data_IF_796827057868
#
_entry.id   IF_796827057868
#
_cell.length_a   1.000
_cell.length_b   1.000
_cell.length_c   1.000
_cell.angle_alpha   90.00
_cell.angle_beta   90.00
_cell.angle_gamma   90.00
#
_symmetry.space_group_name_H-M   'P 1'
#
loop_
_entity.id
_entity.type
_entity.pdbx_description
1 polymer ?
#
# COMPACT_ATOMS: atom_id res chain seq x y z
N UNK A 1 -17.05 11.52 -23.32
CA UNK A 1 -15.62 10.16 -23.16
C UNK A 1 -15.29 11.08 -22.34
N UNK A 2 -14.96 9.81 -21.34
CA UNK A 2 -13.99 10.23 -20.48
C UNK A 2 -13.01 10.06 -20.86
N UNK A 3 -11.35 11.03 -21.07
CA UNK A 3 -10.53 11.13 -21.98
C UNK A 3 -9.06 10.48 -20.72
N UNK A 4 -9.73 8.98 -20.35
CA UNK A 4 -8.94 8.67 -19.35
C UNK A 4 -7.89 7.65 -19.78
N UNK A 5 -6.79 8.23 -20.25
CA UNK A 5 -5.82 7.44 -20.73
C UNK A 5 -5.52 6.41 -19.51
N UNK A 6 -5.49 5.12 -20.13
CA UNK A 6 -5.00 3.91 -19.46
C UNK A 6 -3.65 3.30 -19.76
N UNK A 7 -3.00 3.39 -18.73
CA UNK A 7 -1.46 3.07 -18.55
C UNK A 7 -1.56 1.75 -17.88
N UNK A 8 -0.18 1.53 -17.39
CA UNK A 8 0.48 0.51 -16.69
C UNK A 8 0.40 1.12 -15.39
N UNK A 9 0.25 1.75 -14.95
CA UNK A 9 -0.07 2.42 -13.49
C UNK A 9 -1.81 1.80 -13.04
N UNK A 10 -2.62 1.56 -13.98
CA UNK A 10 -3.89 0.52 -13.83
C UNK A 10 -3.34 -1.03 -12.86
N UNK A 11 -2.09 -1.18 -13.41
CA UNK A 11 -1.38 -3.12 -12.75
C UNK A 11 -0.54 -1.97 -11.61
N UNK A 12 -0.32 -1.03 -11.35
CA UNK A 12 0.87 -0.37 -10.80
C UNK A 12 -0.51 -0.41 -9.11
N UNK A 13 -1.98 0.13 -9.30
CA UNK A 13 -3.08 0.19 -8.48
C UNK A 13 -3.45 -0.70 -7.93
N UNK A 14 -3.49 -2.30 -9.16
CA UNK A 14 -4.03 -3.70 -8.59
C UNK A 14 -3.04 -4.06 -7.81
N UNK A 15 -1.83 -3.73 -8.21
CA UNK A 15 -0.73 -4.89 -6.78
C UNK A 15 -0.95 -3.92 -5.62
N UNK A 16 -1.51 -2.59 -5.41
CA UNK A 16 -1.16 -1.91 -4.17
C UNK A 16 -2.30 -2.86 -3.47
N UNK A 17 -3.53 -2.80 -3.98
CA UNK A 17 -4.78 -3.65 -3.78
C UNK A 17 -4.37 -4.89 -3.06
N UNK A 18 -3.42 -6.00 -4.18
CA UNK A 18 -2.93 -7.37 -3.43
C UNK A 18 -2.02 -7.12 -2.83
N UNK A 19 -0.86 -5.98 -2.49
CA UNK A 19 -0.25 -5.83 -1.41
C UNK A 19 -0.82 -5.75 0.05
N UNK A 20 -1.77 -4.73 0.13
CA UNK A 20 -2.51 -4.56 1.03
C UNK A 20 -3.60 -6.10 1.43
N UNK A 21 -3.94 -6.64 0.31
CA UNK A 21 -4.68 -7.75 1.14
C UNK A 21 -3.78 -9.40 1.56
N UNK A 22 -2.21 -9.27 0.95
CA UNK A 22 -1.70 -10.09 1.31
C UNK A 22 -1.15 -10.00 2.78
N UNK A 23 -0.75 -8.10 3.51
CA UNK A 23 -0.68 -8.01 4.25
C UNK A 23 -1.53 -8.43 5.74
N UNK A 24 -2.75 -7.88 5.35
CA UNK A 24 -4.28 -7.82 6.13
C UNK A 24 -5.44 -8.90 5.95
N UNK A 25 -5.03 -9.62 4.93
CA UNK A 25 -5.73 -10.35 4.47
C UNK A 25 -7.42 -10.15 3.55
N UNK A 26 -7.45 -8.63 3.31
CA UNK A 26 -9.15 -8.37 2.85
C UNK A 26 -8.39 -7.04 1.85
N UNK A 27 -9.13 -6.66 0.74
CA UNK A 27 -9.24 -5.31 -0.02
C UNK A 27 -9.08 -4.47 0.75
N UNK A 28 -8.16 -2.91 0.83
CA UNK A 28 -8.05 -2.26 1.39
C UNK A 28 -9.76 -1.41 1.11
N UNK A 29 -10.57 -1.59 -0.02
CA UNK A 29 -11.84 -1.16 -0.50
C UNK A 29 -13.00 -1.73 -0.08
N UNK A 30 -12.70 -3.35 0.66
CA UNK A 30 -13.48 -3.70 0.90
C UNK A 30 -13.81 -4.22 2.22
N UNK A 31 -12.89 -2.87 3.38
CA UNK A 31 -13.11 -3.05 4.71
C UNK A 31 -13.28 -1.92 5.05
N UNK A 32 -14.33 -1.73 6.58
CA UNK A 32 -14.35 -0.72 7.70
C UNK A 32 -13.43 -1.18 8.64
N UNK A 33 -13.32 -0.03 9.51
CA UNK A 33 -12.92 0.28 11.46
C UNK A 33 -13.89 0.52 12.08
N UNK A 34 -14.32 -0.44 12.81
CA UNK A 34 -15.13 0.23 13.88
C UNK A 34 -14.75 1.10 15.05
N UNK A 35 -15.04 2.22 15.66
CA UNK A 35 -14.35 2.76 16.91
C UNK A 35 -13.93 2.06 17.44
N UNK A 36 -14.07 0.92 17.77
CA UNK A 36 -13.41 0.24 18.74
C UNK A 36 -12.37 -0.77 17.78
N UNK A 37 -11.82 -0.36 16.71
CA UNK A 37 -10.62 -0.84 16.07
C UNK A 37 -10.75 -1.99 15.15
N UNK A 38 -12.08 -3.04 15.13
CA UNK A 38 -11.93 -4.01 14.46
C UNK A 38 -12.39 -3.86 13.52
N UNK A 39 -12.20 -4.88 12.59
CA UNK A 39 -12.32 -4.83 10.76
C UNK A 39 -13.37 -5.51 10.96
N UNK A 40 -14.38 -4.74 9.58
CA UNK A 40 -15.53 -5.30 8.89
C UNK A 40 -15.54 -5.06 7.61
N UNK A 41 -16.13 -6.37 6.87
CA UNK A 41 -16.05 -6.80 5.30
C UNK A 41 -17.13 -6.16 5.25
N UNK A 42 -17.01 -5.76 3.96
CA UNK A 42 -17.94 -4.81 3.62
C UNK A 42 -18.00 -4.94 1.88
N UNK A 43 -18.82 -4.64 1.30
CA UNK A 43 -19.02 -4.80 -0.16
C UNK A 43 -17.54 -3.24 -1.04
N UNK A 44 -17.56 -3.39 -2.25
CA UNK A 44 -16.48 -2.52 -2.58
C UNK A 44 -17.55 -1.93 -3.76
N UNK A 45 -17.58 -0.53 -3.38
CA UNK A 45 -18.58 -0.06 -3.54
C UNK A 45 -17.93 1.41 -4.57
N UNK A 46 -18.21 1.89 -5.81
CA UNK A 46 -17.27 3.14 -6.27
C UNK A 46 -16.90 4.08 -5.54
N UNK A 47 -17.97 4.17 -4.55
CA UNK A 47 -17.56 5.69 -3.74
C UNK A 47 -16.12 5.07 -2.65
N UNK A 48 -16.21 3.95 -1.98
CA UNK A 48 -14.93 3.29 -1.38
C UNK A 48 -13.42 3.63 -2.19
N UNK A 49 -13.50 3.20 -3.38
CA UNK A 49 -12.55 3.27 -4.18
C UNK A 49 -12.03 4.68 -4.16
N UNK A 50 -12.79 5.44 -4.00
CA UNK A 50 -12.57 7.18 -4.08
C UNK A 50 -12.22 7.64 -2.77
N UNK A 51 -12.42 6.87 -1.66
CA UNK A 51 -11.72 6.71 -0.28
C UNK A 51 -9.99 6.75 -0.31
N UNK A 52 -9.87 7.58 0.51
CA UNK A 52 -8.05 7.09 0.83
C UNK A 52 -8.27 5.82 1.60
N UNK A 53 -7.13 4.60 1.03
CA UNK A 53 -6.84 3.90 2.15
C UNK A 53 -6.68 4.01 3.32
N UNK A 54 -7.17 3.07 4.15
CA UNK A 54 -7.26 3.18 5.50
C UNK A 54 -6.32 2.32 6.23
N UNK A 55 -5.96 1.79 7.44
CA UNK A 55 -5.22 0.49 7.95
C UNK A 55 -5.49 0.25 9.16
N UNK A 56 -5.66 -0.84 9.67
CA UNK A 56 -5.79 -1.02 11.17
C UNK A 56 -5.14 -0.40 12.11
N UNK A 57 -5.85 0.31 12.72
CA UNK A 57 -5.34 0.85 14.71
C UNK A 57 -3.79 0.12 15.07
N UNK A 58 -4.06 -1.18 15.05
CA UNK A 58 -2.86 -2.40 15.79
C UNK A 58 -2.78 -2.76 14.42
N UNK A 59 -1.63 -3.14 14.19
CA UNK A 59 -0.60 -4.22 13.13
C UNK A 59 0.84 -4.27 13.37
N UNK A 60 1.44 -5.04 12.55
CA UNK A 60 2.83 -5.74 12.82
C UNK A 60 3.66 -5.23 11.80
N UNK A 61 3.05 -4.75 10.57
CA UNK A 61 3.94 -3.55 9.53
C UNK A 61 4.15 -2.45 9.84
N UNK A 62 5.41 -2.31 9.55
CA UNK A 62 5.74 -0.94 9.72
C UNK A 62 5.08 0.56 8.83
N UNK A 63 5.56 1.56 8.96
CA UNK A 63 4.73 2.62 8.77
C UNK A 63 5.70 3.24 7.78
N UNK A 64 6.65 2.67 7.06
CA UNK A 64 7.91 2.38 5.72
C UNK A 64 6.58 2.00 4.71
N UNK A 65 6.43 0.70 5.10
CA UNK A 65 4.81 -0.55 4.73
C UNK A 65 3.81 -0.12 4.12
N UNK A 66 3.06 0.40 5.10
CA UNK A 66 1.83 1.79 5.16
C UNK A 66 1.86 2.40 3.82
N UNK A 67 3.50 3.47 4.06
CA UNK A 67 3.37 4.34 3.15
C UNK A 67 4.07 3.93 1.95
N UNK A 68 4.31 3.08 1.21
CA UNK A 68 4.71 2.24 0.15
C UNK A 68 3.30 2.36 -0.18
N UNK A 69 2.44 1.34 0.28
CA UNK A 69 0.99 0.84 -0.05
C UNK A 69 0.20 2.31 -0.27
N UNK A 70 0.59 3.48 0.42
CA UNK A 70 -0.81 5.19 0.73
C UNK A 70 0.02 5.55 -0.59
N UNK A 71 1.25 5.40 -1.40
CA UNK A 71 2.21 5.77 -2.40
C UNK A 71 1.66 5.31 -4.17
N UNK A 72 1.53 4.25 -3.95
CA UNK A 72 1.19 3.10 -4.98
C UNK A 72 -0.28 2.79 -5.17
N UNK A 73 -1.42 3.82 -4.11
CA UNK A 73 -2.51 3.61 -4.15
C UNK A 73 -3.44 5.45 -4.17
N UNK A 74 -2.22 6.14 -5.08
CA UNK A 74 -3.04 7.65 -5.16
C UNK A 74 -3.71 7.04 -6.01
N UNK A 75 -5.17 8.03 -5.91
CA UNK A 75 -6.13 7.98 -6.23
C UNK A 75 -5.83 8.80 -7.78
N UNK A 76 -5.13 9.64 -7.51
CA UNK A 76 -4.88 10.58 -8.77
C UNK A 76 -3.77 9.81 -10.14
N UNK A 77 -4.57 9.46 -11.03
CA UNK A 77 -3.78 8.24 -12.27
C UNK A 77 -2.53 8.98 -12.43
N UNK A 78 -2.27 10.21 -12.19
CA UNK A 78 -1.25 11.20 -12.91
C UNK A 78 0.02 10.74 -12.02
N UNK A 79 -0.51 10.99 -10.91
CA UNK A 79 0.41 11.09 -9.64
C UNK A 79 0.92 9.60 -9.01
N UNK A 80 -0.19 8.97 -9.78
CA UNK A 80 0.47 7.31 -8.94
C UNK A 80 2.00 6.99 -9.80
N UNK A 81 2.64 6.20 -9.12
CA UNK A 81 3.71 5.89 -9.87
C UNK A 81 3.85 5.05 -10.99
N UNK A 82 5.13 4.77 -11.60
CA UNK A 82 5.06 4.21 -12.55
C UNK A 82 5.95 2.48 -11.87
N UNK A 83 6.09 0.97 -12.45
CA UNK A 83 6.31 -0.22 -11.85
C UNK A 83 7.94 0.01 -11.07
N UNK A 84 8.57 1.11 -12.39
CA UNK A 84 10.33 1.39 -11.60
C UNK A 84 10.13 2.10 -10.44
N UNK A 85 8.97 3.17 -10.25
CA UNK A 85 9.73 3.84 -8.86
C UNK A 85 9.17 3.32 -7.99
N UNK A 86 8.29 2.33 -8.03
CA UNK A 86 7.92 1.27 -6.88
C UNK A 86 9.42 0.54 -6.56
N UNK A 87 10.22 -0.10 -7.69
CA UNK A 87 10.94 -0.68 -7.57
C UNK A 87 11.82 -0.06 -6.89
N UNK A 88 12.08 0.99 -7.11
CA UNK A 88 13.38 1.80 -6.88
C UNK A 88 13.26 2.21 -4.76
N UNK A 89 11.89 2.37 -4.78
CA UNK A 89 11.49 2.80 -2.96
C UNK A 89 11.88 1.58 -2.29
N UNK A 90 11.48 0.44 -2.95
CA UNK A 90 11.12 -0.70 -2.34
C UNK A 90 13.04 -1.30 -2.03
N UNK A 91 13.64 -1.20 -3.22
CA UNK A 91 15.08 -1.75 -3.01
C UNK A 91 16.05 -0.21 -1.97
N UNK A 92 15.85 0.49 -1.95
CA UNK A 92 16.27 1.62 -0.80
C UNK A 92 15.60 1.45 0.59
N UNK A 93 14.57 0.63 0.77
CA UNK A 93 13.92 0.56 2.02
C UNK A 93 14.68 -1.07 2.64
N UNK A 94 14.94 -1.51 1.51
CA UNK A 94 15.83 -3.34 1.49
C UNK A 94 17.43 -2.79 1.65
N UNK A 95 17.89 -2.06 1.30
CA UNK A 95 19.22 -1.67 1.38
C UNK A 95 19.44 -1.01 2.87
N UNK A 96 18.85 -0.18 3.59
CA UNK A 96 18.48 0.15 4.81
C UNK A 96 18.45 -1.01 6.02
N UNK A 97 17.83 -2.17 5.73
CA UNK A 97 17.68 -3.05 6.26
C UNK A 97 18.83 -4.13 6.18
N UNK A 98 19.50 -4.08 4.94
CA UNK A 98 20.12 -4.82 5.06
C UNK A 98 21.60 -4.20 5.82
N UNK A 99 21.77 -3.19 5.64
CA UNK A 99 22.93 -2.64 6.34
C UNK A 99 22.59 -2.27 8.03
N UNK A 100 21.47 -2.61 8.34
CA UNK A 100 20.99 -2.23 9.72
C UNK A 100 21.38 -4.16 10.48
N UNK A 101 21.02 -4.98 9.69
CA UNK A 101 21.57 -6.38 9.93
C UNK A 101 23.07 -6.65 10.13
N UNK A 102 23.37 -5.83 9.51
CA UNK A 102 25.23 -6.26 9.53
C UNK A 102 26.14 -5.33 10.62
N UNK A 103 25.71 -4.22 10.92
CA UNK A 103 26.02 -3.45 12.05
C UNK A 103 25.67 -3.91 13.55
N UNK A 104 24.27 -4.67 13.40
CA UNK A 104 23.84 -5.71 14.50
C UNK A 104 25.06 -6.56 14.81
N UNK A 105 25.57 -7.48 13.82
CA UNK A 105 26.52 -8.34 14.07
C UNK A 105 27.63 -8.49 14.12
N UNK A 106 28.22 -7.13 14.13
CA UNK A 106 29.64 -6.51 14.49
C UNK A 106 29.25 -6.00 15.42
N UNK A 107 28.65 -5.78 16.05
CA UNK A 107 28.45 -5.23 17.63
C UNK A 107 28.56 -5.67 19.16
N UNK A 108 28.62 -7.26 18.33
CA UNK A 108 28.42 -8.31 19.28
C UNK A 108 30.28 -9.03 19.84
#
# INVERSE_FOLDING_TARGET
>A
ASDAQVDGRTDVWSLGCLLYAMAFGYSPFECEFTPSGQVRIVECTYLRVLSPVQFPAQHRYSEEFCELIRYILDQDASRRPFVNDVLERVMKVQAQRGTALHESIDAV
#
